data_IF_800888657995
#
_entry.id   IF_800888657995
#
_cell.length_a   1.000
_cell.length_b   1.000
_cell.length_c   1.000
_cell.angle_alpha   90.00
_cell.angle_beta   90.00
_cell.angle_gamma   90.00
#
_symmetry.space_group_name_H-M   'P 1'
#
loop_
_entity.id
_entity.type
_entity.pdbx_description
1 polymer ?
#
# COMPACT_ATOMS: atom_id res chain seq x y z
N UNK A 1 -0.32 12.85 8.35
CA UNK A 1 0.44 12.24 9.39
C UNK A 1 1.58 12.77 9.49
N UNK A 2 2.05 13.66 10.54
CA UNK A 2 3.23 14.67 10.88
C UNK A 2 4.04 13.84 11.61
N UNK A 3 4.34 12.81 12.07
CA UNK A 3 5.48 12.04 13.18
C UNK A 3 6.37 11.64 12.77
N UNK A 4 7.50 11.55 14.15
CA UNK A 4 8.85 11.11 14.52
C UNK A 4 8.59 9.77 14.67
N UNK A 5 9.08 8.38 13.96
CA UNK A 5 8.55 7.26 14.27
C UNK A 5 10.10 6.48 14.52
N UNK A 6 11.37 7.10 15.09
CA UNK A 6 12.45 6.58 15.28
C UNK A 6 12.43 5.57 16.58
N UNK A 7 11.41 6.03 17.31
CA UNK A 7 11.43 5.32 19.23
C UNK A 7 10.68 4.21 18.73
N UNK A 8 10.22 3.63 17.49
CA UNK A 8 9.56 2.68 17.63
C UNK A 8 10.20 1.15 16.85
N UNK A 9 9.80 -0.21 17.47
CA UNK A 9 10.78 -1.10 16.81
C UNK A 9 9.75 -1.59 15.73
N UNK A 10 8.28 -1.46 15.26
CA UNK A 10 7.73 -1.94 14.64
C UNK A 10 6.79 -0.75 14.09
N UNK A 11 6.83 -0.70 12.36
CA UNK A 11 5.58 0.14 11.83
C UNK A 11 4.78 -0.40 10.38
N UNK A 12 3.75 -0.89 10.66
CA UNK A 12 2.95 -1.52 10.12
C UNK A 12 1.33 -0.73 9.26
N UNK A 13 1.03 -0.92 7.80
CA UNK A 13 -0.20 -0.54 8.13
C UNK A 13 -1.20 -1.69 7.53
N UNK A 14 -2.22 -1.40 8.23
CA UNK A 14 -3.35 -2.01 8.52
C UNK A 14 -4.63 -1.48 7.80
N UNK A 15 -5.06 -2.27 7.30
CA UNK A 15 -6.50 -1.90 6.40
C UNK A 15 -7.54 -3.53 6.16
N UNK A 16 -8.96 -3.17 6.28
CA UNK A 16 -9.81 -3.99 5.68
C UNK A 16 -10.28 -3.34 4.15
N UNK A 17 -9.98 -4.18 3.53
CA UNK A 17 -10.04 -4.16 1.89
C UNK A 17 -11.07 -5.08 1.42
N UNK A 18 -12.16 -4.07 0.72
CA UNK A 18 -13.19 -4.85 -0.60
C UNK A 18 -13.29 -4.44 -1.68
N UNK A 19 -13.16 -5.53 -2.54
CA UNK A 19 -13.40 -5.23 -3.91
C UNK A 19 -14.69 -5.61 -4.27
N UNK A 20 -15.44 -4.32 -5.22
CA UNK A 20 -17.18 -4.96 -5.70
C UNK A 20 -16.98 -5.10 -6.79
N UNK A 21 -16.06 -4.13 -7.79
CA UNK A 21 -16.31 -4.63 -9.08
C UNK A 21 -14.81 -3.60 -9.54
N UNK A 22 -14.27 -3.97 -10.58
CA UNK A 22 -12.77 -3.50 -11.30
C UNK A 22 -12.60 -4.05 -12.98
N UNK A 23 -12.98 -2.92 -14.00
CA UNK A 23 -12.72 -3.49 -14.86
C UNK A 23 -11.08 -3.34 -15.09
N UNK A 24 -10.21 -2.42 -15.44
CA UNK A 24 -9.05 -2.71 -15.67
C UNK A 24 -8.22 -3.77 -14.91
N UNK A 25 -7.52 -5.05 -15.32
CA UNK A 25 -7.10 -5.61 -14.80
C UNK A 25 -5.75 -5.39 -14.30
N UNK A 26 -5.46 -6.14 -13.12
CA UNK A 26 -3.82 -5.49 -11.64
C UNK A 26 -4.11 -4.38 -11.94
N UNK A 27 -3.22 -3.48 -12.24
CA UNK A 27 -2.77 -2.25 -12.03
C UNK A 27 -2.60 -1.74 -13.36
N UNK A 28 -3.63 -2.03 -14.13
CA UNK A 28 -3.19 -1.31 -15.67
C UNK A 28 -1.67 -1.85 -15.99
N UNK A 29 -1.13 -1.66 -17.42
CA UNK A 29 -0.12 -1.58 -18.16
C UNK A 29 1.37 -1.85 -17.04
N UNK A 30 1.12 -0.16 -16.30
CA UNK A 30 2.52 0.06 -15.85
C UNK A 30 2.43 -0.34 -14.14
N UNK A 31 0.95 -0.80 -14.06
CA UNK A 31 1.01 -1.43 -12.07
C UNK A 31 0.70 -0.39 -11.40
N UNK A 32 0.32 0.63 -12.00
CA UNK A 32 -0.11 2.00 -10.97
C UNK A 32 -1.73 2.39 -10.80
N UNK A 33 -2.46 1.74 -11.35
CA UNK A 33 -4.09 1.67 -11.49
C UNK A 33 -5.07 0.69 -10.78
N UNK A 34 -4.97 0.76 -9.43
CA UNK A 34 -5.50 -0.44 -8.62
C UNK A 34 -7.10 0.60 -8.38
N UNK A 35 -7.62 -0.47 -8.17
CA UNK A 35 -8.78 -0.16 -7.34
C UNK A 35 -8.69 -0.08 -5.87
N UNK A 36 -8.05 0.04 -5.15
CA UNK A 36 -7.42 0.94 -4.05
C UNK A 36 -6.19 0.42 -3.59
N UNK A 37 -5.32 1.91 -3.49
CA UNK A 37 -4.05 1.83 -3.42
C UNK A 37 -3.49 2.52 -1.66
N UNK A 38 -2.79 2.09 -1.49
CA UNK A 38 -2.20 2.73 -0.09
C UNK A 38 -1.03 2.87 -0.29
N UNK A 39 -0.58 4.18 0.15
CA UNK A 39 0.85 5.06 0.10
C UNK A 39 1.06 5.59 1.63
N UNK A 40 2.18 5.28 1.68
CA UNK A 40 2.72 6.19 3.11
C UNK A 40 4.03 6.93 2.59
N UNK A 41 3.64 8.01 2.41
CA UNK A 41 4.76 9.62 1.99
C UNK A 41 5.91 9.73 3.56
N UNK A 42 6.50 9.27 3.41
CA UNK A 42 7.77 9.30 4.91
C UNK A 42 9.28 10.65 4.29
N UNK A 43 9.66 10.77 5.19
CA UNK A 43 11.24 10.87 4.91
C UNK A 43 12.38 9.65 5.74
N UNK A 44 13.09 9.41 5.17
CA UNK A 44 14.28 8.92 5.54
C UNK A 44 15.71 9.64 6.29
N UNK A 45 16.31 8.56 7.04
CA UNK A 45 17.31 9.29 8.02
C UNK A 45 18.36 10.27 6.96
N UNK A 46 18.39 10.15 5.52
CA UNK A 46 19.13 11.29 4.91
C UNK A 46 18.38 12.29 4.71
N UNK A 47 17.38 12.23 5.20
CA UNK A 47 16.28 13.35 4.39
C UNK A 47 15.64 13.62 3.69
N UNK A 48 15.75 12.43 2.33
CA UNK A 48 15.30 12.06 1.64
C UNK A 48 13.57 12.16 1.99
N UNK A 49 12.64 12.72 0.91
CA UNK A 49 11.67 12.16 0.49
C UNK A 49 11.24 10.82 -0.29
N UNK A 50 10.78 10.18 0.64
CA UNK A 50 10.30 8.60 -0.01
C UNK A 50 8.46 8.43 0.04
N UNK A 51 8.42 6.88 -0.81
CA UNK A 51 7.22 6.74 -1.12
C UNK A 51 6.88 5.08 -0.71
N UNK A 52 6.09 4.80 0.05
CA UNK A 52 6.07 3.28 0.26
C UNK A 52 4.11 2.87 -0.88
N UNK A 53 3.71 2.18 -1.24
CA UNK A 53 2.94 2.09 -2.40
C UNK A 53 2.06 0.32 -1.80
N UNK A 54 1.13 0.05 -1.83
CA UNK A 54 0.68 -1.30 -1.93
C UNK A 54 -0.56 -1.02 -2.82
N UNK A 55 -0.86 -2.08 -3.86
CA UNK A 55 -2.24 -2.26 -4.46
C UNK A 55 -2.95 -3.55 -4.33
N UNK A 56 -4.44 -3.33 -4.63
CA UNK A 56 -4.95 -4.28 -4.52
C UNK A 56 -6.04 -4.43 -5.80
N UNK A 57 -6.24 -5.75 -6.13
CA UNK A 57 -6.96 -5.93 -7.41
C UNK A 57 -7.41 -7.38 -6.78
N UNK A 58 -8.62 -7.81 -7.75
CA UNK A 58 -8.81 -9.05 -8.20
C UNK A 58 -8.98 -9.22 -9.27
N UNK A 59 -8.72 -8.88 -10.93
CA UNK A 59 -8.94 -9.08 -11.75
C UNK A 59 -7.68 -9.30 -12.43
N UNK A 60 -7.27 -10.47 -12.74
CA UNK A 60 -5.68 -11.44 -12.82
C UNK A 60 -5.64 -10.47 -14.21
N UNK A 61 -4.04 -9.94 -13.93
CA UNK A 61 -3.49 -8.99 -15.72
C UNK A 61 -2.97 -9.93 -16.82
N UNK A 62 -3.40 -9.54 -17.69
CA UNK A 62 -2.11 -10.30 -18.92
C UNK A 62 -0.95 -10.05 -18.99
N UNK A 63 -0.16 -11.31 -19.30
CA UNK A 63 0.97 -11.35 -18.64
C UNK A 63 2.35 -10.27 -19.04
N UNK A 64 1.83 -9.45 -20.05
CA UNK A 64 2.54 -8.12 -20.35
C UNK A 64 2.39 -6.67 -19.45
N UNK A 65 1.45 -6.98 -18.40
CA UNK A 65 1.58 -5.86 -17.69
C UNK A 65 2.63 -6.25 -16.48
N UNK A 66 2.71 -4.63 -15.79
CA UNK A 66 3.81 -5.02 -14.75
C UNK A 66 2.82 -5.19 -13.53
N UNK A 67 3.38 -5.95 -12.59
CA UNK A 67 3.22 -5.94 -10.84
C UNK A 67 4.28 -5.88 -10.27
N UNK A 68 4.41 -4.86 -9.24
CA UNK A 68 5.50 -4.85 -8.24
C UNK A 68 5.00 -5.72 -7.54
N UNK A 69 6.36 -6.32 -6.50
CA UNK A 69 6.47 -6.96 -5.52
C UNK A 69 8.08 -6.73 -4.80
N UNK A 70 7.80 -5.72 -4.88
CA UNK A 70 9.06 -4.72 -3.81
C UNK A 70 8.34 -4.75 -2.97
N UNK A 71 9.20 -4.46 -1.44
CA UNK A 71 9.16 -3.91 -0.12
C UNK A 71 8.52 -2.89 -0.46
N UNK A 72 8.88 -1.23 -1.04
CA UNK A 72 8.51 -0.02 -1.39
C UNK A 72 7.32 -0.04 -2.30
N UNK A 73 7.66 -0.83 -3.47
CA UNK A 73 6.40 -0.66 -4.09
C UNK A 73 5.71 -2.05 -4.50
N UNK A 74 4.79 -2.48 -4.00
CA UNK A 74 4.03 -3.90 -4.07
C UNK A 74 2.24 -3.96 -4.59
N UNK A 75 2.25 -5.26 -5.21
CA UNK A 75 0.73 -4.96 -5.02
C UNK A 75 0.36 -6.67 -4.87
N UNK A 76 -1.20 -7.23 -4.27
CA UNK A 76 -1.69 -8.09 -4.47
C UNK A 76 -3.10 -8.58 -4.65
N UNK A 77 -3.46 -9.99 -5.36
CA UNK A 77 -4.53 -10.40 -5.57
C UNK A 77 -5.23 -10.84 -4.77
N UNK A 78 -6.52 -10.09 -4.20
CA UNK A 78 -7.74 -10.39 -3.26
C UNK A 78 -8.95 -10.86 -3.63
N UNK A 79 -9.36 -11.82 -2.77
CA UNK A 79 -10.87 -11.87 -3.66
C UNK A 79 -12.15 -11.52 -3.55
N UNK A 80 -12.70 -11.62 -4.65
CA UNK A 80 -14.25 -10.36 -4.57
C UNK A 80 -15.07 -10.65 -4.04
N UNK A 81 -15.69 -9.69 -3.80
CA UNK A 81 -16.92 -9.56 -2.49
C UNK A 81 -16.69 -9.84 -1.47
N UNK A 82 -15.68 -10.17 -0.49
CA UNK A 82 -15.26 -10.17 0.39
C UNK A 82 -14.04 -9.42 1.14
N UNK A 83 -13.87 -9.00 2.44
CA UNK A 83 -13.48 -8.23 3.53
C UNK A 83 -11.96 -9.08 3.54
N UNK A 84 -10.84 -8.48 2.87
CA UNK A 84 -9.64 -8.94 3.20
C UNK A 84 -9.19 -7.98 4.33
N UNK A 85 -8.58 -8.66 5.53
CA UNK A 85 -7.77 -7.97 6.64
C UNK A 85 -6.27 -8.08 5.76
N UNK A 86 -6.05 -6.74 5.61
CA UNK A 86 -4.65 -6.89 5.05
C UNK A 86 -3.58 -6.26 6.54
N UNK A 87 -2.25 -6.83 6.71
CA UNK A 87 -1.22 -5.77 7.55
C UNK A 87 -0.34 -5.50 6.49
N UNK A 88 0.52 -4.94 6.48
CA UNK A 88 2.20 -4.50 5.76
C UNK A 88 3.05 -4.94 6.30
N UNK A 89 4.28 -5.56 6.11
CA UNK A 89 5.35 -5.89 6.40
C UNK A 89 5.66 -4.92 7.33
N UNK A 90 7.12 -5.05 8.15
CA UNK A 90 7.49 -3.92 9.43
C UNK A 90 8.44 -3.25 7.92
N UNK A 91 7.39 -1.53 7.67
CA UNK A 91 8.37 -0.98 6.84
C UNK A 91 9.80 -0.18 7.85
N UNK A 92 9.82 -0.44 9.43
CA UNK A 92 11.17 -0.32 9.87
C UNK A 92 12.22 -0.76 9.69
N UNK A 93 12.09 -2.58 8.93
CA UNK A 93 13.03 -3.70 8.71
C UNK A 93 13.16 -3.80 7.54
N UNK A 94 12.05 -3.74 6.76
CA UNK A 94 12.32 -4.47 5.27
C UNK A 94 12.24 -2.90 4.38
N UNK A 95 12.34 -1.82 5.19
CA UNK A 95 13.39 -1.00 4.09
C UNK A 95 14.79 -0.52 3.81
N UNK A 96 15.13 -1.24 4.77
CA UNK A 96 16.64 -1.21 4.65
C UNK A 96 16.98 0.69 5.35
N UNK A 97 18.35 0.89 4.61
CA UNK A 97 18.95 2.46 4.31
C UNK A 97 17.66 3.35 4.22
N UNK A 98 16.94 3.27 3.39
CA UNK A 98 15.51 4.21 3.24
C UNK A 98 14.18 3.96 4.47
N UNK A 99 14.25 3.16 5.40
CA UNK A 99 13.55 3.29 6.38
C UNK A 99 13.30 4.49 6.70
N UNK A 100 11.60 4.64 6.82
CA UNK A 100 11.18 5.66 7.76
C UNK A 100 11.79 6.48 9.11
N UNK A 101 11.84 7.72 9.04
CA UNK A 101 12.17 8.52 10.01
C UNK A 101 11.09 9.06 10.71
N UNK A 102 10.53 9.73 9.58
CA UNK A 102 9.15 10.51 10.17
C UNK A 102 7.98 10.52 8.78
N UNK A 103 6.92 10.04 9.38
CA UNK A 103 5.33 9.68 8.53
C UNK A 103 5.10 11.44 8.39
N UNK A 104 4.69 11.56 6.74
CA UNK A 104 4.60 12.79 6.91
C UNK A 104 2.65 12.38 5.88
N UNK A 105 2.83 11.44 5.47
CA UNK A 105 0.88 11.03 5.16
C UNK A 105 0.59 9.76 5.02
N UNK A 106 0.07 9.12 5.15
CA UNK A 106 -1.27 7.53 4.94
C UNK A 106 -2.00 8.95 3.78
N UNK A 107 -2.22 8.15 3.10
CA UNK A 107 -2.89 8.38 2.07
C UNK A 107 -4.06 6.63 0.77
N UNK A 108 -4.92 6.75 1.24
CA UNK A 108 -5.71 5.76 0.36
C UNK A 108 -6.30 6.74 -0.69
N UNK A 109 -6.06 6.26 -1.48
CA UNK A 109 -6.65 6.33 -2.84
C UNK A 109 -7.15 5.49 -4.28
N UNK A 110 -7.77 5.34 -4.97
CA UNK A 110 -8.01 4.85 -5.95
C UNK A 110 -7.85 5.35 -7.53
N UNK A 111 -6.90 4.62 -8.03
CA UNK A 111 -6.48 5.30 -9.66
C UNK A 111 -6.96 4.07 -10.59
N UNK A 112 -7.64 3.04 -10.70
CA UNK A 112 -8.47 2.55 -11.96
C UNK A 112 -9.31 3.23 -12.81
N UNK A 113 -9.80 2.58 -13.83
CA UNK A 113 -10.99 2.87 -14.65
C UNK A 113 -11.83 2.86 -14.10
N UNK A 114 -13.01 1.85 -14.43
CA UNK A 114 -14.73 1.51 -13.61
C UNK A 114 -14.24 0.50 -12.52
N UNK A 115 -14.49 0.69 -11.51
CA UNK A 115 -14.28 0.35 -10.27
C UNK A 115 -15.33 0.23 -9.17
N UNK A 116 -15.17 -0.33 -7.93
CA UNK A 116 -16.49 0.14 -6.72
C UNK A 116 -15.45 -1.12 -5.88
N UNK A 117 -15.01 -0.16 -4.90
CA UNK A 117 -14.24 -0.26 -3.87
C UNK A 117 -14.76 0.11 -2.17
N UNK A 118 -13.83 -0.46 -1.27
CA UNK A 118 -14.63 -0.37 0.25
C UNK A 118 -13.44 -0.25 1.27
N UNK A 119 -13.45 0.34 1.56
CA UNK A 119 -11.98 0.22 2.70
C UNK A 119 -12.54 0.48 4.14
N UNK A 120 -12.10 -0.24 5.43
CA UNK A 120 -12.38 -0.05 6.88
C UNK A 120 -11.13 0.06 7.50
N UNK A 121 -11.43 0.38 8.93
CA UNK A 121 -10.56 -0.21 9.83
C UNK A 121 -8.66 0.25 9.10
N UNK A 122 -8.68 1.56 9.11
CA UNK A 122 -7.56 1.84 8.89
C UNK A 122 -6.27 2.55 9.94
N UNK A 123 -5.10 1.91 10.22
CA UNK A 123 -4.61 2.07 11.25
C UNK A 123 -3.44 2.10 10.68
N UNK A 124 -2.83 3.00 11.22
CA UNK A 124 -0.71 2.81 11.63
C UNK A 124 -0.58 2.03 12.60
N UNK A 125 -0.08 1.19 12.62
CA UNK A 125 0.55 -0.01 13.86
C UNK A 125 1.79 0.49 14.38
N UNK A 126 1.89 1.23 14.92
CA UNK A 126 3.72 1.69 15.78
C UNK A 126 3.68 0.33 17.66
N UNK A 127 4.58 -0.33 17.38
CA UNK A 127 5.12 -0.51 18.87
C UNK A 127 6.90 -0.48 18.98
N UNK A 128 6.55 -0.29 20.25
CA UNK A 128 7.71 0.75 21.14
C UNK A 128 9.12 -1.23 21.70
#
# INVERSE_FOLDING_TARGET
VNKDVRDFQSLRVFAEVRLLDQTLPGGGQLGSEFPIMLNVAYRDAEGNERDWFHGFYYEPPPENYILYNQPDNSSERIARFIWYPYESVNLLTTLGPTKPVYIRSIRIYASGWIYDSMVANISLLAEE
#
